data_IF_824439792322
#
_entry.id   IF_824439792322
#
_cell.length_a   1.000
_cell.length_b   1.000
_cell.length_c   1.000
_cell.angle_alpha   90.00
_cell.angle_beta   90.00
_cell.angle_gamma   90.00
#
_symmetry.space_group_name_H-M   'P 1'
#
loop_
_entity.id
_entity.type
_entity.pdbx_description
1 polymer ?
#
# COMPACT_ATOMS: atom_id res chain seq x y z
N UNK A 1 3.59 26.16 12.53
CA UNK A 1 2.14 25.95 13.27
C UNK A 1 2.50 25.00 14.06
N UNK A 2 2.51 25.68 15.10
CA UNK A 2 2.33 24.82 16.47
C UNK A 2 1.39 23.95 16.00
N UNK A 3 1.62 22.85 15.30
CA UNK A 3 1.10 22.14 15.07
C UNK A 3 0.07 21.51 15.67
N UNK A 4 -0.43 20.77 15.01
CA UNK A 4 -1.60 19.81 15.84
C UNK A 4 -0.93 18.68 16.76
N UNK A 5 -1.27 19.02 17.88
CA UNK A 5 -0.73 18.16 19.32
C UNK A 5 -1.63 16.93 19.13
N UNK A 6 -0.90 15.95 18.55
CA UNK A 6 -1.47 14.16 18.73
C UNK A 6 -1.24 13.97 19.79
N UNK A 7 -2.31 13.60 20.33
CA UNK A 7 -1.86 12.60 21.23
C UNK A 7 -1.61 11.16 20.80
N UNK A 8 -0.60 10.31 21.70
CA UNK A 8 -0.54 8.81 20.62
C UNK A 8 -1.00 7.82 21.60
N UNK A 9 -1.83 8.17 22.42
CA UNK A 9 -2.84 7.23 23.17
C UNK A 9 -4.58 7.54 22.45
N UNK A 10 -4.67 8.51 21.48
CA UNK A 10 -5.89 8.15 20.86
C UNK A 10 -6.34 7.52 19.62
N UNK A 11 -7.40 7.36 19.53
CA UNK A 11 -7.65 6.46 17.64
C UNK A 11 -7.31 7.60 16.79
N UNK A 12 -7.68 9.11 16.73
CA UNK A 12 -6.74 9.64 16.23
C UNK A 12 -5.07 9.64 15.26
N UNK A 13 -4.79 9.36 16.81
CA UNK A 13 -3.11 9.26 16.57
C UNK A 13 -2.66 7.71 15.43
N UNK A 14 -3.65 6.82 16.31
CA UNK A 14 -3.40 5.77 15.42
C UNK A 14 -3.65 5.43 13.91
N UNK A 15 -4.93 6.27 13.74
CA UNK A 15 -5.47 6.37 12.32
C UNK A 15 -4.80 7.17 11.47
N UNK A 16 -4.08 8.31 11.86
CA UNK A 16 -3.47 9.36 11.41
C UNK A 16 -2.20 8.65 10.81
N UNK A 17 -1.29 7.44 11.68
CA UNK A 17 0.04 6.93 11.41
C UNK A 17 -0.71 5.65 10.17
N UNK A 18 -1.87 4.75 10.56
CA UNK A 18 -2.16 3.84 9.65
C UNK A 18 -2.16 4.74 8.66
N UNK A 19 -2.76 5.82 8.23
CA UNK A 19 -3.05 6.35 6.87
C UNK A 19 -1.61 6.76 6.08
N UNK A 20 -0.82 6.99 6.91
CA UNK A 20 0.94 7.47 6.29
C UNK A 20 1.53 6.40 6.17
N UNK A 21 1.19 5.62 7.06
CA UNK A 21 1.82 4.09 6.54
C UNK A 21 0.99 3.49 5.24
N UNK A 22 -0.11 3.58 5.28
CA UNK A 22 -0.38 2.94 3.97
C UNK A 22 -0.61 3.84 2.92
N UNK A 23 -0.38 5.33 2.54
CA UNK A 23 0.49 5.72 1.90
C UNK A 23 2.11 5.51 1.01
N UNK A 24 2.81 5.60 2.25
CA UNK A 24 3.94 5.09 1.93
C UNK A 24 4.27 3.47 1.40
N UNK A 25 3.47 2.51 1.68
CA UNK A 25 3.43 1.03 0.71
C UNK A 25 2.82 1.39 -0.39
N UNK A 26 1.87 2.09 -0.61
CA UNK A 26 1.14 2.35 -1.67
C UNK A 26 1.47 2.50 -2.80
N UNK A 27 3.09 3.49 -2.11
CA UNK A 27 3.64 4.56 -3.18
C UNK A 27 5.11 3.63 -3.55
N UNK A 28 5.36 2.35 -2.82
CA UNK A 28 6.34 1.18 -3.27
C UNK A 28 5.67 0.62 -4.18
N UNK A 29 3.92 0.11 -3.83
CA UNK A 29 3.92 -0.77 -4.86
C UNK A 29 4.14 0.05 -6.43
N UNK A 30 3.43 1.70 -6.48
CA UNK A 30 2.99 2.67 -7.25
C UNK A 30 4.20 1.91 -7.91
N UNK A 31 5.44 2.60 -7.93
CA UNK A 31 6.56 2.72 -8.40
C UNK A 31 7.09 1.32 -9.40
N UNK A 32 6.59 0.13 -8.19
CA UNK A 32 7.03 -1.15 -8.75
C UNK A 32 6.50 -1.11 -10.22
N UNK A 33 5.12 -1.14 -10.07
CA UNK A 33 4.07 -1.23 -11.32
C UNK A 33 4.08 -0.39 -12.48
N UNK A 34 4.84 0.89 -11.96
CA UNK A 34 5.04 1.98 -12.87
C UNK A 34 6.36 1.68 -13.97
N UNK A 35 7.16 0.89 -13.22
CA UNK A 35 8.57 0.56 -13.75
C UNK A 35 8.28 -0.75 -14.78
N UNK A 36 6.81 -1.64 -14.33
CA UNK A 36 7.16 -2.51 -15.12
C UNK A 36 6.39 -1.72 -16.19
N UNK A 37 4.99 -0.81 -16.31
CA UNK A 37 4.63 -0.51 -17.62
C UNK A 37 5.27 0.56 -18.14
N UNK A 38 6.54 0.93 -17.59
CA UNK A 38 7.67 1.47 -18.73
C UNK A 38 8.53 0.86 -19.49
N UNK A 39 8.63 -0.01 -18.79
CA UNK A 39 9.63 -1.46 -19.36
C UNK A 39 9.32 -2.41 -19.68
N UNK A 40 8.05 -2.51 -20.13
CA UNK A 40 7.14 -4.02 -20.70
C UNK A 40 7.73 -4.96 -21.36
N UNK A 41 8.23 -4.01 -22.85
CA UNK A 41 8.63 -4.64 -23.72
C UNK A 41 9.88 -5.44 -23.29
N UNK A 42 11.34 -4.44 -22.78
CA UNK A 42 12.22 -4.68 -21.99
C UNK A 42 12.12 -6.01 -21.26
N UNK A 43 11.23 -6.09 -20.39
CA UNK A 43 10.77 -7.25 -19.34
C UNK A 43 10.21 -8.39 -20.05
N UNK A 44 9.66 -8.17 -21.63
CA UNK A 44 9.66 -9.61 -22.00
C UNK A 44 10.46 -10.68 -22.84
N UNK A 45 11.66 -9.53 -23.11
CA UNK A 45 12.82 -10.31 -23.91
C UNK A 45 13.76 -10.56 -22.60
N UNK A 46 14.26 -9.99 -21.64
CA UNK A 46 14.96 -9.81 -20.73
C UNK A 46 14.75 -10.83 -19.23
N UNK A 47 13.26 -10.81 -18.70
CA UNK A 47 12.96 -10.85 -17.65
C UNK A 47 11.57 -11.51 -17.64
N UNK A 48 10.94 -11.89 -18.39
CA UNK A 48 9.77 -12.06 -18.09
C UNK A 48 8.67 -12.42 -16.53
N UNK A 49 9.83 -13.33 -16.37
CA UNK A 49 9.55 -13.49 -14.71
C UNK A 49 9.20 -12.66 -13.42
N UNK A 50 9.53 -11.10 -13.78
CA UNK A 50 9.70 -10.07 -12.84
C UNK A 50 8.26 -9.24 -13.99
N UNK A 51 7.94 -9.33 -15.14
CA UNK A 51 6.76 -8.83 -15.66
C UNK A 51 5.14 -9.86 -14.62
N UNK A 52 5.84 -11.04 -15.04
CA UNK A 52 4.37 -12.07 -14.52
C UNK A 52 4.11 -11.64 -13.11
N UNK A 53 5.12 -11.46 -12.25
CA UNK A 53 5.10 -11.41 -10.91
C UNK A 53 4.17 -9.90 -10.28
N UNK A 54 5.07 -8.64 -11.36
CA UNK A 54 4.10 -7.35 -11.38
C UNK A 54 2.62 -7.64 -11.96
N UNK A 55 2.33 -8.44 -12.76
CA UNK A 55 1.22 -8.26 -13.35
C UNK A 55 0.19 -9.17 -12.51
N UNK A 56 0.66 -10.41 -11.96
CA UNK A 56 -0.23 -10.49 -10.40
C UNK A 56 -0.16 -10.01 -9.32
N UNK A 57 0.26 -8.87 -9.49
CA UNK A 57 0.58 -8.30 -7.70
C UNK A 57 -0.68 -6.62 -7.94
N UNK A 58 -0.40 -6.32 -9.78
CA UNK A 58 -1.28 -5.41 -9.79
C UNK A 58 -3.05 -5.44 -9.40
N UNK A 59 -3.97 -6.44 -10.14
CA UNK A 59 -5.25 -6.59 -9.35
C UNK A 59 -4.87 -6.74 -7.58
N UNK A 60 -4.28 -7.27 -7.21
CA UNK A 60 -4.48 -7.29 -5.35
C UNK A 60 -4.19 -6.20 -4.91
N UNK A 61 -2.79 -5.54 -5.35
CA UNK A 61 -2.65 -3.94 -5.18
C UNK A 61 -3.84 -3.27 -5.25
N UNK A 62 -4.88 -3.28 -6.28
CA UNK A 62 -5.56 -2.35 -6.86
C UNK A 62 -6.61 -2.76 -6.03
N UNK A 63 -7.05 -4.04 -5.58
CA UNK A 63 -8.38 -4.44 -4.41
C UNK A 63 -7.85 -3.90 -3.43
N UNK A 64 -6.53 -4.28 -2.69
CA UNK A 64 -6.45 -3.87 -1.20
C UNK A 64 -6.55 -2.27 -1.06
N UNK A 65 -6.02 -1.51 -2.12
CA UNK A 65 -6.55 -0.12 -2.05
C UNK A 65 -8.15 0.17 -2.13
N UNK A 66 -8.96 -0.38 -2.65
CA UNK A 66 -10.31 -0.06 -2.42
C UNK A 66 -10.75 -0.88 -1.24
N UNK A 67 -10.39 -1.87 -0.48
CA UNK A 67 -10.43 -2.33 0.92
C UNK A 67 -10.32 -1.18 1.51
N UNK A 68 -9.16 -0.83 1.61
CA UNK A 68 -8.62 0.15 2.66
C UNK A 68 -9.56 1.42 2.24
N UNK A 69 -9.98 2.22 1.27
CA UNK A 69 -10.73 3.33 1.07
C UNK A 69 -11.92 3.00 1.41
N UNK A 70 -12.33 2.23 1.41
CA UNK A 70 -14.14 1.87 1.87
C UNK A 70 -13.78 1.37 3.42
N UNK A 71 -12.79 0.99 4.05
CA UNK A 71 -12.45 1.02 5.51
C UNK A 71 -12.63 2.12 6.18
N UNK A 72 -11.92 3.10 5.62
CA UNK A 72 -11.54 4.15 5.93
C UNK A 72 -12.50 5.08 6.24
N UNK A 73 -13.31 5.45 5.07
CA UNK A 73 -14.78 6.19 4.79
C UNK A 73 -15.35 5.86 6.11
N UNK A 74 -15.62 4.31 6.73
CA UNK A 74 -16.59 3.83 7.20
C UNK A 74 -15.69 4.52 8.59
N UNK A 75 -14.92 4.50 8.71
CA UNK A 75 -13.76 4.41 10.31
C UNK A 75 -14.05 6.31 9.96
N UNK A 76 -14.05 7.04 9.39
CA UNK A 76 -14.36 8.37 9.40
C UNK A 76 -15.53 8.56 9.71
N UNK A 77 -16.42 8.14 9.05
CA UNK A 77 -18.38 8.34 9.83
C UNK A 77 -18.52 7.62 11.01
N UNK A 78 -17.66 7.02 11.59
CA UNK A 78 -18.26 5.93 12.56
C UNK A 78 -17.07 5.52 13.28
N UNK A 79 -16.51 6.02 14.14
CA UNK A 79 -15.02 5.54 14.92
C UNK A 79 -15.29 4.85 15.11
N UNK A 80 -14.65 3.58 15.74
CA UNK A 80 -15.02 2.30 16.21
C UNK A 80 -13.68 1.91 16.57
N UNK A 81 -13.00 1.02 17.48
CA UNK A 81 -11.85 0.17 17.66
C UNK A 81 -12.18 -0.76 16.81
N UNK A 82 -13.31 -1.32 16.56
CA UNK A 82 -13.04 -2.27 15.40
C UNK A 82 -12.89 -1.90 14.03
N UNK A 83 -13.31 -0.80 13.62
CA UNK A 83 -12.57 0.06 12.66
C UNK A 83 -11.61 -0.03 12.36
N UNK A 84 -10.88 0.61 13.73
CA UNK A 84 -9.57 1.30 13.17
C UNK A 84 -8.65 -0.18 13.12
N UNK A 85 -8.89 -1.51 13.82
CA UNK A 85 -8.43 -2.52 13.99
C UNK A 85 -8.38 -2.96 11.88
N UNK A 86 -9.62 -3.25 11.70
CA UNK A 86 -9.96 -3.17 10.20
C UNK A 86 -8.82 -2.68 9.47
N UNK A 87 -8.40 -1.46 9.68
CA UNK A 87 -7.52 -0.34 8.55
C UNK A 87 -6.14 -1.05 8.92
N UNK A 88 -5.62 -1.04 10.37
CA UNK A 88 -4.51 -1.74 10.68
C UNK A 88 -4.31 -3.29 9.73
N UNK A 89 -5.23 -3.96 9.63
CA UNK A 89 -4.99 -5.42 9.13
C UNK A 89 -5.22 -4.85 7.84
N UNK A 90 -6.08 -4.34 6.92
CA UNK A 90 -5.66 -4.05 5.66
C UNK A 90 -4.38 -2.96 5.38
N UNK A 91 -3.99 -2.47 6.19
CA UNK A 91 -2.58 -1.93 6.12
C UNK A 91 -1.44 -3.04 5.76
N UNK A 92 -1.72 -3.88 7.17
CA UNK A 92 -0.74 -5.34 6.83
C UNK A 92 -0.97 -5.63 5.70
N UNK A 93 -1.70 -5.72 4.60
CA UNK A 93 -1.85 -6.82 3.94
C UNK A 93 -1.20 -5.26 2.27
N UNK A 94 -1.08 -4.45 2.38
CA UNK A 94 -0.67 -3.76 1.48
C UNK A 94 0.51 -3.80 1.73
N UNK A 95 1.16 -3.53 3.06
CA UNK A 95 2.78 -3.82 3.38
C UNK A 95 3.31 -5.11 2.92
N UNK A 96 2.53 -6.10 2.87
CA UNK A 96 3.07 -7.28 2.03
C UNK A 96 3.01 -7.15 0.94
N UNK A 97 2.25 -6.85 0.21
CA UNK A 97 2.55 -6.73 -1.57
C UNK A 97 3.42 -5.32 -2.02
N UNK A 98 3.62 -4.40 -0.93
CA UNK A 98 4.87 -3.73 -1.20
C UNK A 98 6.07 -4.63 -1.05
N UNK A 99 6.18 -5.14 -0.32
CA UNK A 99 7.56 -5.62 -0.39
C UNK A 99 7.78 -7.13 -1.25
N UNK A 100 6.92 -7.38 -2.19
CA UNK A 100 6.47 -8.64 -3.17
C UNK A 100 6.96 -7.17 -4.03
N UNK A 101 6.11 -7.18 -4.18
CA UNK A 101 6.64 -5.93 -5.75
C UNK A 101 8.03 -5.28 -5.18
N UNK A 102 8.64 -4.77 -4.29
CA UNK A 102 9.79 -4.14 -4.39
C UNK A 102 10.85 -5.67 -4.23
N UNK A 103 10.59 -6.25 -3.65
CA UNK A 103 11.09 -7.81 -4.02
C UNK A 103 11.73 -8.41 -5.73
N UNK A 104 10.46 -7.64 -6.59
CA UNK A 104 10.46 -8.53 -7.70
C UNK A 104 11.31 -7.50 -8.83
N UNK A 105 11.49 -5.94 -8.13
CA UNK A 105 11.89 -5.34 -8.82
C UNK A 105 14.06 -5.69 -8.73
N UNK A 106 14.17 -5.54 -10.45
CA UNK A 106 15.86 -5.68 -10.79
C UNK A 106 16.83 -4.76 -9.46
N UNK A 107 17.45 -5.59 -8.57
CA UNK A 107 18.44 -4.85 -7.99
C UNK A 107 19.25 -3.94 -9.05
N UNK A 108 19.11 -2.46 -8.33
CA UNK A 108 20.17 -1.59 -9.18
C UNK A 108 21.13 -1.80 -8.50
N UNK A 109 22.41 -1.59 -9.47
CA UNK A 109 23.80 -1.50 -9.26
C UNK A 109 24.24 -0.31 -8.74
#
# INVERSE_FOLDING_TARGET
AAGIVVDAAAPDYAFFVADLAFSTAYSAVDAALTFEKNNRKLLWGVSPEIKHTLDKIRPVAWSAVQKYSRARRVYLTSPTPAGLSTLQNLLSEIQKIAASAQAALPKGN
#
